data_IF_513830103946
#
_entry.id   IF_513830103946
#
_cell.length_a   1.000
_cell.length_b   1.000
_cell.length_c   1.000
_cell.angle_alpha   90.00
_cell.angle_beta   90.00
_cell.angle_gamma   90.00
#
_symmetry.space_group_name_H-M   'P 1'
#
loop_
_entity.id
_entity.type
_entity.pdbx_description
1 polymer ?
#
# COMPACT_ATOMS: atom_id res chain seq x y z
N UNK A 1 -16.99 35.45 28.62
CA UNK A 1 -16.53 36.06 27.64
C UNK A 1 -15.17 35.35 27.33
N UNK A 2 -15.32 34.64 26.29
CA UNK A 2 -14.71 34.44 24.72
C UNK A 2 -13.00 34.49 24.50
N UNK A 3 -12.51 33.69 24.08
CA UNK A 3 -11.80 33.08 22.83
C UNK A 3 -11.41 32.27 22.95
N UNK A 4 -11.92 31.60 22.28
CA UNK A 4 -11.40 29.89 21.89
C UNK A 4 -10.64 30.49 20.42
N UNK A 5 -9.28 29.64 20.44
CA UNK A 5 -8.35 30.19 19.08
C UNK A 5 -8.97 29.43 17.78
N UNK A 6 -9.34 29.89 17.03
CA UNK A 6 -9.93 29.01 15.36
C UNK A 6 -8.78 28.72 15.10
N UNK A 7 -8.73 27.22 14.57
CA UNK A 7 -7.59 26.56 13.76
C UNK A 7 -8.44 25.72 12.56
N UNK A 8 -9.19 26.88 11.76
CA UNK A 8 -8.57 27.30 10.42
C UNK A 8 -8.21 25.97 9.66
N UNK A 9 -9.49 25.42 9.08
CA UNK A 9 -9.61 25.07 7.58
C UNK A 9 -8.83 23.99 6.73
N UNK A 10 -9.26 23.35 5.89
CA UNK A 10 -8.95 21.67 5.38
C UNK A 10 -8.39 22.59 4.36
N UNK A 11 -7.04 21.57 4.13
CA UNK A 11 -6.55 21.86 2.94
C UNK A 11 -7.11 21.66 1.75
N UNK A 12 -7.51 22.98 1.10
CA UNK A 12 -7.21 22.88 -0.64
C UNK A 12 -5.75 22.45 -0.80
N UNK A 13 -6.10 21.17 -1.36
CA UNK A 13 -4.79 20.90 -1.93
C UNK A 13 -4.84 22.25 -3.38
N UNK A 14 -3.86 22.75 -3.38
CA UNK A 14 -3.56 23.50 -4.28
C UNK A 14 -2.80 22.84 -5.69
N UNK A 15 -3.94 22.57 -6.53
CA UNK A 15 -3.62 21.98 -7.92
C UNK A 15 -2.97 22.82 -8.14
N UNK A 16 -1.25 22.64 -8.38
CA UNK A 16 -0.37 23.88 -8.75
C UNK A 16 -0.98 23.46 -10.13
N UNK A 17 -1.43 24.68 -10.99
CA UNK A 17 -2.57 24.66 -12.09
C UNK A 17 -1.45 25.12 -13.46
N UNK A 18 -0.16 25.26 -12.55
CA UNK A 18 1.01 25.10 -14.02
C UNK A 18 1.90 24.08 -14.69
N UNK A 19 1.46 22.48 -13.88
CA UNK A 19 1.47 21.44 -14.10
C UNK A 19 0.36 20.56 -13.97
N UNK A 20 -0.10 20.61 -15.17
CA UNK A 20 -1.47 19.98 -15.53
C UNK A 20 -1.47 18.28 -15.26
N UNK A 21 -2.53 18.43 -15.06
CA UNK A 21 -2.92 16.87 -14.66
C UNK A 21 -2.30 15.37 -15.07
N UNK A 22 -2.04 14.55 -14.07
CA UNK A 22 -1.13 13.49 -14.61
C UNK A 22 -1.80 12.87 -16.22
N UNK A 23 -2.74 12.96 -16.00
CA UNK A 23 -3.40 12.04 -17.78
C UNK A 23 -2.58 13.30 -18.55
N UNK A 24 -2.09 14.79 -18.85
CA UNK A 24 -2.06 15.41 -19.56
C UNK A 24 -0.20 15.17 -19.49
N UNK A 25 0.30 15.25 -18.49
CA UNK A 25 1.83 14.21 -18.11
C UNK A 25 1.96 13.23 -18.81
N UNK A 26 1.18 12.36 -18.49
CA UNK A 26 1.18 10.62 -19.62
C UNK A 26 1.04 11.07 -20.62
N UNK A 27 0.19 11.26 -21.72
CA UNK A 27 -0.51 12.11 -22.99
C UNK A 27 1.42 12.58 -23.10
N UNK A 28 1.36 13.84 -22.98
CA UNK A 28 2.50 14.45 -23.53
C UNK A 28 3.58 13.11 -23.80
N UNK A 29 3.77 12.75 -22.59
CA UNK A 29 5.26 11.73 -22.72
C UNK A 29 5.02 10.96 -23.60
N UNK A 30 3.90 10.75 -24.60
CA UNK A 30 3.82 9.72 -26.10
C UNK A 30 5.31 10.45 -27.24
N UNK A 31 5.14 11.51 -27.02
CA UNK A 31 6.20 12.00 -28.00
C UNK A 31 7.41 12.80 -27.35
N UNK A 32 7.17 13.24 -26.15
CA UNK A 32 8.24 13.42 -25.11
C UNK A 32 8.66 12.99 -24.24
N UNK A 33 9.50 11.98 -24.09
CA UNK A 33 9.66 11.28 -22.79
C UNK A 33 10.23 11.41 -21.64
N UNK A 34 10.78 12.76 -21.79
CA UNK A 34 11.56 13.33 -20.40
C UNK A 34 10.39 13.98 -19.84
N UNK A 35 9.00 14.25 -20.30
CA UNK A 35 7.92 15.20 -19.61
C UNK A 35 7.75 13.98 -18.52
N UNK A 36 7.68 12.40 -18.33
CA UNK A 36 6.84 11.32 -17.97
C UNK A 36 7.97 12.00 -16.00
N UNK A 37 9.14 12.42 -15.97
CA UNK A 37 9.83 12.54 -15.37
C UNK A 37 9.34 13.32 -14.10
N UNK A 38 8.17 14.25 -14.12
CA UNK A 38 7.16 15.11 -13.57
C UNK A 38 6.32 14.18 -12.12
N UNK A 39 5.91 12.79 -13.08
CA UNK A 39 5.59 11.85 -12.51
C UNK A 39 6.26 11.72 -11.38
N UNK A 40 7.26 10.90 -11.47
CA UNK A 40 8.87 10.49 -10.44
C UNK A 40 9.14 11.30 -9.37
N UNK A 41 9.53 12.29 -9.92
CA UNK A 41 9.20 13.71 -8.83
C UNK A 41 8.34 13.78 -8.09
N UNK A 42 7.29 13.50 -8.58
CA UNK A 42 5.69 14.27 -7.75
C UNK A 42 5.76 12.20 -6.94
N UNK A 43 5.88 11.33 -7.65
CA UNK A 43 5.44 9.95 -6.44
C UNK A 43 6.61 9.15 -6.10
N UNK A 44 7.80 9.18 -6.47
CA UNK A 44 8.63 7.97 -5.79
C UNK A 44 8.68 7.92 -5.01
N UNK A 45 9.19 9.03 -4.22
CA UNK A 45 8.59 8.73 -2.43
C UNK A 45 8.16 8.19 -1.86
N UNK A 46 6.73 8.27 -2.33
CA UNK A 46 5.03 7.82 -1.91
C UNK A 46 5.38 6.14 -2.33
N UNK A 47 5.74 5.85 -3.19
CA UNK A 47 5.99 4.16 -3.90
C UNK A 47 7.06 3.72 -3.06
N UNK A 48 8.08 4.54 -2.85
CA UNK A 48 9.07 3.77 -2.00
C UNK A 48 8.52 3.51 -0.66
N UNK A 49 8.49 4.65 -0.04
CA UNK A 49 7.43 4.34 1.37
C UNK A 49 6.51 3.27 1.62
N UNK A 50 5.93 3.51 0.45
CA UNK A 50 5.13 2.07 0.44
C UNK A 50 5.54 0.65 0.17
N UNK A 51 6.33 0.82 -0.52
CA UNK A 51 7.43 -0.71 -0.79
C UNK A 51 8.22 -0.91 0.60
N UNK A 52 8.83 -0.71 0.87
CA UNK A 52 9.36 -0.33 2.14
C UNK A 52 9.11 -0.79 3.42
N UNK A 53 7.75 0.10 3.34
CA UNK A 53 6.80 -0.84 4.65
C UNK A 53 6.29 -2.40 4.31
N UNK A 54 6.23 -3.20 3.59
CA UNK A 54 6.26 -4.51 3.28
C UNK A 54 6.82 -5.22 2.92
N UNK A 55 7.86 -4.64 2.58
CA UNK A 55 9.69 -5.68 2.10
C UNK A 55 10.43 -5.28 2.45
N UNK A 56 10.47 -4.19 3.68
CA UNK A 56 11.71 -3.14 4.28
C UNK A 56 12.67 -2.71 3.01
N UNK A 57 13.62 -1.60 3.51
CA UNK A 57 14.31 -0.60 2.61
C UNK A 57 15.05 -0.97 1.70
N UNK A 58 15.69 -2.50 1.69
CA UNK A 58 16.42 -3.24 0.77
C UNK A 58 15.64 -3.65 0.04
N UNK A 59 14.46 -3.54 -0.01
CA UNK A 59 13.69 -4.38 -1.86
C UNK A 59 13.32 -2.90 -2.63
N UNK A 60 12.91 -1.86 -1.73
CA UNK A 60 12.42 -0.31 -1.89
C UNK A 60 12.42 0.14 -3.02
N UNK A 61 14.10 0.47 -3.18
CA UNK A 61 14.44 1.49 -4.36
C UNK A 61 14.50 0.61 -5.43
N UNK A 62 14.63 -0.63 -5.93
CA UNK A 62 14.44 -1.64 -6.88
C UNK A 62 12.81 -1.55 -7.77
N UNK A 63 12.01 -1.91 -6.27
CA UNK A 63 10.60 -2.22 -6.74
C UNK A 63 9.94 -0.73 -7.17
N UNK A 64 10.17 0.30 -6.58
CA UNK A 64 10.51 1.50 -6.87
C UNK A 64 10.75 2.11 -7.94
N UNK A 65 11.54 2.30 -8.35
CA UNK A 65 12.32 2.03 -9.86
C UNK A 65 11.63 1.34 -10.81
N UNK A 66 11.83 -0.25 -10.75
CA UNK A 66 10.73 -0.94 -11.76
C UNK A 66 9.58 -0.90 -11.99
N UNK A 67 8.66 -0.19 -10.70
CA UNK A 67 7.21 0.70 -11.00
C UNK A 67 7.43 1.52 -12.00
N UNK A 68 8.13 2.35 -11.96
CA UNK A 68 8.44 3.52 -12.94
C UNK A 68 8.48 3.40 -14.26
N UNK A 69 9.27 1.97 -14.45
CA UNK A 69 9.94 1.73 -15.51
C UNK A 69 9.01 1.16 -15.91
N UNK A 70 8.00 0.28 -15.51
CA UNK A 70 6.68 -0.66 -16.08
C UNK A 70 5.51 0.39 -16.22
N UNK A 71 5.49 1.23 -15.61
CA UNK A 71 4.97 2.50 -15.77
C UNK A 71 4.93 3.58 -17.07
N UNK A 72 6.10 3.56 -17.43
CA UNK A 72 6.72 4.47 -18.28
C UNK A 72 6.82 3.54 -19.99
N UNK A 73 6.49 1.82 -19.63
CA UNK A 73 6.46 1.62 -20.69
C UNK A 73 5.01 1.30 -21.18
N UNK A 74 4.21 0.95 -20.24
CA UNK A 74 2.71 1.00 -20.12
C UNK A 74 1.74 2.28 -20.47
N UNK A 75 2.65 3.68 -20.40
CA UNK A 75 1.73 4.98 -20.47
C UNK A 75 1.06 5.58 -21.53
N UNK A 76 1.34 4.48 -22.80
CA UNK A 76 0.60 4.72 -24.13
C UNK A 76 -0.99 3.81 -23.74
N UNK A 77 -1.52 2.75 -22.42
CA UNK A 77 -2.64 2.46 -21.99
C UNK A 77 -2.86 2.75 -21.00
N UNK A 78 -2.52 3.50 -20.43
CA UNK A 78 -3.04 4.41 -19.45
C UNK A 78 -4.40 5.11 -19.94
N UNK A 79 -5.51 4.97 -18.86
CA UNK A 79 -7.14 5.41 -19.28
C UNK A 79 -6.37 7.01 -18.69
N UNK A 80 -6.57 8.02 -20.61
CA UNK A 80 -6.35 9.36 -20.12
C UNK A 80 -7.93 9.95 -18.94
N UNK A 81 -8.76 9.25 -19.56
CA UNK A 81 -9.74 9.76 -18.14
C UNK A 81 -9.82 10.36 -16.66
N UNK A 82 -8.59 9.36 -16.44
CA UNK A 82 -8.05 9.25 -14.57
C UNK A 82 -7.56 10.51 -15.30
N UNK A 83 -7.85 11.48 -14.19
CA UNK A 83 -6.27 12.44 -13.76
C UNK A 83 -6.08 12.39 -13.11
N UNK A 84 -5.42 11.43 -12.06
CA UNK A 84 -4.49 11.09 -10.94
C UNK A 84 -3.75 10.03 -11.72
N UNK A 85 -2.62 9.65 -11.98
CA UNK A 85 -1.71 8.83 -12.08
C UNK A 85 -1.29 7.51 -10.79
N UNK A 86 -1.47 7.99 -9.47
CA UNK A 86 -1.07 7.60 -8.40
C UNK A 86 -1.76 6.33 -7.84
N UNK A 87 -3.28 6.15 -8.45
CA UNK A 87 -3.58 4.77 -8.24
C UNK A 87 -3.40 3.65 -8.72
N UNK A 88 -2.97 4.19 -10.37
CA UNK A 88 -2.54 3.05 -11.02
C UNK A 88 -0.94 2.73 -10.72
N UNK A 89 -0.03 3.92 -10.71
CA UNK A 89 1.31 3.75 -10.12
C UNK A 89 0.94 2.79 -8.69
N UNK A 90 0.46 2.82 -7.70
CA UNK A 90 0.29 1.67 -6.81
C UNK A 90 -0.28 0.21 -6.82
N UNK A 91 -1.08 0.64 -7.94
CA UNK A 91 -1.59 -0.29 -8.62
C UNK A 91 -0.15 -1.97 -9.17
N UNK A 92 0.55 -0.76 -9.71
CA UNK A 92 1.67 -1.70 -10.44
C UNK A 92 2.65 -2.07 -8.80
N UNK A 93 2.94 -1.67 -8.11
CA UNK A 93 3.93 -1.78 -7.38
C UNK A 93 2.85 -2.84 -5.99
N UNK A 94 2.12 -2.29 -5.89
CA UNK A 94 1.17 -3.94 -5.18
C UNK A 94 1.45 -5.55 -5.75
N UNK A 95 1.29 -5.22 -7.48
CA UNK A 95 1.14 -6.34 -8.02
C UNK A 95 2.90 -6.67 -8.29
N UNK A 96 3.68 -5.35 -8.09
CA UNK A 96 5.56 -6.29 -7.84
C UNK A 96 5.85 -6.81 -6.28
N UNK A 97 5.11 -6.53 -5.36
CA UNK A 97 5.19 -6.50 -4.23
C UNK A 97 5.04 -8.25 -4.20
N UNK A 98 3.45 -8.89 -4.61
CA UNK A 98 2.95 -9.58 -4.61
C UNK A 98 4.10 -10.83 -5.37
N UNK A 99 4.59 -10.62 -6.59
CA UNK A 99 5.53 -11.28 -7.41
C UNK A 99 6.69 -11.24 -6.53
N UNK A 100 7.16 -10.43 -5.78
CA UNK A 100 8.26 -10.46 -4.88
C UNK A 100 8.68 -11.67 -3.54
N UNK A 101 7.00 -11.58 -2.90
CA UNK A 101 6.73 -12.23 -1.65
C UNK A 101 6.39 -13.66 -2.63
N UNK A 102 6.11 -13.66 -3.65
CA UNK A 102 5.50 -15.53 -4.09
C UNK A 102 7.05 -15.49 -4.69
N UNK A 103 7.96 -15.33 -4.93
CA UNK A 103 9.29 -15.54 -5.45
C UNK A 103 9.86 -15.95 -4.37
N UNK A 104 9.99 -15.34 -3.45
CA UNK A 104 11.12 -15.54 -1.97
C UNK A 104 10.38 -16.67 -1.64
N UNK A 105 8.94 -16.91 -1.28
CA UNK A 105 8.44 -17.97 -1.05
C UNK A 105 8.50 -19.33 -1.33
N UNK A 106 8.98 -19.20 -3.18
CA UNK A 106 9.20 -20.09 -3.68
C UNK A 106 10.73 -20.65 -3.33
N UNK A 107 11.73 -19.92 -3.40
CA UNK A 107 13.03 -19.91 -2.99
C UNK A 107 13.52 -20.42 -1.72
N UNK A 108 12.27 -20.19 -0.07
CA UNK A 108 12.97 -20.45 0.89
C UNK A 108 12.24 -22.20 0.71
N UNK A 109 11.59 -22.20 0.07
CA UNK A 109 10.50 -23.71 0.06
C UNK A 109 11.88 -24.92 -0.63
N UNK A 110 12.23 -24.40 -1.67
CA UNK A 110 13.38 -24.77 -2.15
C UNK A 110 14.86 -24.97 -1.45
N UNK A 111 14.83 -24.15 -0.95
CA UNK A 111 16.53 -23.99 0.40
C UNK A 111 15.74 -25.24 1.44
N UNK A 112 13.95 -25.00 1.53
CA UNK A 112 13.78 -26.13 2.73
C UNK A 112 13.81 -27.58 2.38
N UNK A 113 13.85 -27.56 1.19
CA UNK A 113 13.67 -29.00 0.32
C UNK A 113 14.94 -29.55 0.44
N UNK A 114 15.81 -28.58 -0.41
CA UNK A 114 17.73 -28.74 -0.55
C UNK A 114 18.02 -28.92 1.05
N UNK A 115 17.85 -28.45 1.76
CA UNK A 115 17.96 -29.06 3.29
C UNK A 115 17.45 -30.04 3.78
N UNK A 116 16.33 -30.22 3.62
CA UNK A 116 15.62 -31.56 4.12
C UNK A 116 16.67 -32.57 3.10
N UNK A 117 16.45 -32.61 1.75
CA UNK A 117 17.20 -34.00 1.13
C UNK A 117 18.75 -33.74 1.66
N UNK A 118 19.49 -32.56 2.08
CA UNK A 118 20.88 -32.98 2.65
C UNK A 118 20.70 -33.80 4.27
N UNK A 119 19.59 -33.70 4.47
CA UNK A 119 18.87 -33.71 6.25
C UNK A 119 18.62 -35.36 5.62
N UNK A 120 18.25 -35.94 5.20
CA UNK A 120 17.29 -37.01 4.46
C UNK A 120 17.99 -38.24 4.85
N UNK A 121 19.45 -37.87 5.51
CA UNK A 121 19.84 -39.40 6.18
C UNK A 121 19.76 -39.48 7.02
N UNK A 122 18.86 -38.46 7.83
CA UNK A 122 18.63 -38.52 9.19
C UNK A 122 17.03 -38.04 9.80
N UNK A 123 15.97 -38.79 9.56
CA UNK A 123 14.83 -38.81 9.42
C UNK A 123 13.70 -37.73 9.62
N UNK A 124 12.42 -38.32 9.05
CA UNK A 124 10.80 -38.52 9.11
C UNK A 124 10.34 -37.25 9.92
N UNK A 125 9.55 -37.26 8.74
CA UNK A 125 8.01 -36.08 8.91
C UNK A 125 7.37 -34.82 9.28
N UNK A 126 6.78 -34.28 8.74
CA UNK A 126 6.27 -32.90 9.67
C UNK A 126 5.59 -32.28 8.43
N UNK A 127 4.33 -31.91 7.78
CA UNK A 127 3.63 -31.42 7.01
C UNK A 127 2.90 -29.70 7.91
N UNK A 128 2.75 -29.29 7.34
CA UNK A 128 1.76 -27.62 7.24
C UNK A 128 2.45 -26.22 8.20
N UNK A 129 3.05 -25.30 7.85
CA UNK A 129 3.53 -24.26 7.83
C UNK A 129 3.41 -23.01 6.95
N UNK A 130 2.54 -22.96 6.20
CA UNK A 130 2.69 -22.50 5.02
C UNK A 130 2.28 -20.81 5.28
N UNK A 131 1.83 -19.83 6.12
CA UNK A 131 1.50 -18.53 6.57
C UNK A 131 2.03 -17.82 7.52
N UNK A 132 3.44 -18.42 8.42
CA UNK A 132 3.61 -17.57 9.27
C UNK A 132 5.17 -17.06 9.24
N UNK A 133 5.75 -17.34 7.94
CA UNK A 133 7.58 -16.97 7.91
C UNK A 133 7.50 -15.47 7.35
N UNK A 134 6.76 -14.80 7.84
CA UNK A 134 6.97 -13.19 7.11
C UNK A 134 7.01 -12.56 8.60
N UNK A 135 7.48 -12.63 9.38
CA UNK A 135 7.49 -11.86 10.52
C UNK A 135 8.79 -11.70 11.53
N UNK A 136 9.85 -11.28 10.92
CA UNK A 136 10.74 -10.53 11.90
C UNK A 136 12.00 -9.54 11.07
N UNK A 137 11.49 -8.16 11.70
CA UNK A 137 12.50 -7.16 11.80
C UNK A 137 11.81 -6.28 13.23
N UNK A 138 12.14 -6.11 14.09
CA UNK A 138 11.84 -5.43 15.39
C UNK A 138 12.99 -4.17 15.29
N UNK A 139 11.64 -3.18 15.74
CA UNK A 139 12.48 -1.65 16.37
C UNK A 139 11.63 -1.21 16.99
N UNK A 140 11.77 -0.78 18.45
CA UNK A 140 11.16 -0.03 19.61
C UNK A 140 9.44 -0.42 20.21
N UNK A 141 9.17 -0.03 21.37
CA UNK A 141 8.23 -1.00 21.98
C UNK A 141 6.83 -0.59 21.44
N UNK A 142 6.35 0.43 20.58
CA UNK A 142 5.37 1.17 20.03
C UNK A 142 5.19 0.70 18.07
N UNK A 143 6.65 0.99 17.83
CA UNK A 143 6.53 0.82 16.74
C UNK A 143 6.70 -0.67 16.26
N UNK A 144 7.80 -1.33 17.08
CA UNK A 144 7.40 -2.83 17.03
C UNK A 144 5.82 -3.51 16.77
N UNK A 145 5.02 -2.68 18.04
CA UNK A 145 3.58 -3.49 17.97
C UNK A 145 3.23 -3.21 17.42
N UNK A 146 2.98 -2.38 16.44
CA UNK A 146 2.43 -1.28 15.33
C UNK A 146 2.95 -2.36 13.92
N UNK A 147 4.10 -2.53 13.71
CA UNK A 147 4.68 -3.94 13.12
C UNK A 147 4.45 -4.74 12.56
N UNK A 148 4.19 -5.34 13.73
CA UNK A 148 3.53 -6.57 14.07
C UNK A 148 2.31 -6.72 14.32
N UNK A 149 1.50 -6.06 14.56
CA UNK A 149 0.33 -6.25 14.23
C UNK A 149 -0.19 -5.89 13.06
N UNK A 150 0.56 -4.86 11.78
CA UNK A 150 0.34 -5.41 10.36
C UNK A 150 1.15 -5.99 9.58
N UNK A 151 2.08 -7.42 10.38
CA UNK A 151 2.57 -7.89 9.88
C UNK A 151 1.50 -9.19 10.24
N UNK A 152 0.69 -9.36 10.36
CA UNK A 152 -0.22 -9.84 11.42
C UNK A 152 -1.62 -9.91 10.14
N UNK A 153 -1.79 -8.63 9.59
CA UNK A 153 -2.60 -9.00 8.66
C UNK A 153 -2.68 -9.56 7.50
N UNK A 154 -3.70 -9.91 6.97
CA UNK A 154 -3.65 -11.37 5.54
C UNK A 154 -3.00 -9.52 4.67
N UNK A 155 -2.11 -9.94 3.44
CA UNK A 155 -1.92 -9.22 2.33
C UNK A 155 -2.52 -8.46 1.96
N UNK A 156 -4.17 -8.79 1.13
CA UNK A 156 -5.14 -8.11 0.98
C UNK A 156 -5.85 -7.07 1.80
N UNK A 157 -5.83 -7.44 3.16
CA UNK A 157 -5.85 -6.59 4.03
C UNK A 157 -5.23 -5.25 4.41
N UNK A 158 -4.23 -5.53 4.69
CA UNK A 158 -2.94 -4.99 4.65
C UNK A 158 -2.69 -3.83 3.40
N UNK A 159 -2.81 -3.76 2.38
CA UNK A 159 -2.58 -3.46 1.20
C UNK A 159 -3.66 -2.48 1.00
N UNK A 160 -5.24 -2.37 1.26
CA UNK A 160 -5.87 -1.40 1.62
C UNK A 160 -5.78 -0.62 2.33
N UNK A 161 -5.42 -0.90 4.01
CA UNK A 161 -5.03 -0.11 4.76
C UNK A 161 -4.02 0.82 4.82
N UNK A 162 -2.89 0.58 4.02
CA UNK A 162 -1.96 1.00 3.74
C UNK A 162 -1.80 1.94 2.52
N UNK A 163 -2.73 1.33 1.77
CA UNK A 163 -3.04 2.42 0.43
C UNK A 163 -3.73 3.98 0.99
N UNK A 164 -5.12 3.49 1.69
CA UNK A 164 -5.48 4.76 2.67
C UNK A 164 -4.92 5.73 3.34
N UNK A 165 -4.41 5.10 4.47
CA UNK A 165 -3.60 5.63 5.39
C UNK A 165 -2.33 6.42 5.26
N UNK A 166 -1.71 5.91 3.38
CA UNK A 166 -0.14 6.44 3.75
C UNK A 166 0.24 6.58 1.92
N UNK A 167 -0.94 6.35 1.70
CA UNK A 167 -0.98 6.68 0.14
C UNK A 167 -1.77 7.86 -0.07
N UNK A 168 -2.46 8.06 0.70
CA UNK A 168 -3.82 9.21 0.44
C UNK A 168 -4.77 8.59 -0.71
N UNK A 169 -5.01 7.40 -0.96
CA UNK A 169 -6.35 7.49 -1.76
C UNK A 169 -7.56 7.29 -0.95
N UNK A 170 -8.74 7.82 -1.63
CA UNK A 170 -10.12 7.22 -1.49
C UNK A 170 -10.19 6.05 -1.73
N UNK A 171 -10.92 5.56 -1.01
CA UNK A 171 -11.80 4.42 -1.35
C UNK A 171 -12.12 3.61 -2.89
N UNK A 172 -12.53 4.78 -3.72
CA UNK A 172 -12.50 4.52 -5.36
C UNK A 172 -10.82 4.00 -6.10
N UNK A 173 -10.10 5.23 -5.60
CA UNK A 173 -9.03 5.29 -6.37
C UNK A 173 -8.28 3.79 -5.69
N UNK A 174 -8.34 3.55 -4.30
CA UNK A 174 -8.05 1.76 -3.60
C UNK A 174 -8.27 0.97 -4.27
N UNK A 175 -9.41 0.68 -4.85
CA UNK A 175 -10.78 0.33 -5.49
C UNK A 175 -9.87 -0.07 -6.83
N UNK A 176 -9.66 1.10 -7.88
CA UNK A 176 -8.76 1.14 -8.98
C UNK A 176 -7.52 0.78 -8.75
N UNK A 177 -6.71 1.02 -7.73
CA UNK A 177 -5.85 0.64 -8.13
C UNK A 177 -5.28 -1.40 -7.56
N UNK A 178 -6.35 -1.80 -7.14
CA UNK A 178 -6.19 -3.08 -6.36
C UNK A 178 -7.26 -3.95 -7.15
N UNK A 179 -7.95 -2.99 -8.63
CA UNK A 179 -8.70 -3.93 -9.46
C UNK A 179 -9.89 -4.65 -8.62
N UNK A 180 -10.66 -4.09 -7.98
CA UNK A 180 -11.79 -4.70 -6.76
C UNK A 180 -12.69 -3.74 -6.38
N UNK A 181 -13.85 -4.25 -6.42
CA UNK A 181 -14.88 -3.06 -6.10
C UNK A 181 -15.04 -2.06 -4.84
N UNK A 182 -15.31 -1.39 -4.89
CA UNK A 182 -15.83 -0.39 -3.57
C UNK A 182 -15.66 -1.13 -2.20
N UNK A 183 -17.00 -1.81 -2.60
CA UNK A 183 -17.68 -2.63 -1.06
C UNK A 183 -16.63 -3.65 -0.81
N UNK A 184 -16.00 -4.00 -1.43
CA UNK A 184 -14.45 -5.28 -0.76
C UNK A 184 -13.70 -3.97 -0.29
N UNK A 185 -12.82 -3.07 -0.87
CA UNK A 185 -12.45 -2.06 0.00
C UNK A 185 -12.64 -1.50 1.55
N UNK A 186 -13.90 -1.51 1.01
CA UNK A 186 -14.70 -1.01 2.87
C UNK A 186 -14.69 -2.13 3.55
N UNK A 187 -15.08 -3.39 3.30
CA UNK A 187 -14.69 -4.22 4.02
C UNK A 187 -13.32 -4.89 4.51
N UNK A 188 -12.75 -4.81 3.35
CA UNK A 188 -11.14 -5.21 3.97
C UNK A 188 -10.61 -4.22 4.88
N UNK A 189 -11.46 -2.66 4.89
CA UNK A 189 -10.19 -1.68 5.44
C UNK A 189 -10.86 -1.93 7.20
N UNK A 190 -12.41 -2.30 7.16
CA UNK A 190 -12.95 -2.47 8.43
C UNK A 190 -12.28 -3.66 9.01
N UNK A 191 -11.73 -4.89 8.24
CA UNK A 191 -11.28 -6.15 8.90
C UNK A 191 -9.78 -5.77 9.29
N UNK A 192 -8.87 -4.84 8.44
CA UNK A 192 -7.76 -4.79 9.24
C UNK A 192 -7.46 -3.87 9.98
N UNK A 193 -8.34 -2.30 10.15
CA UNK A 193 -8.97 -1.37 11.40
C UNK A 193 -9.31 -2.11 12.45
N UNK A 194 -9.99 -3.24 12.61
CA UNK A 194 -10.38 -4.48 13.30
C UNK A 194 -8.79 -5.33 14.37
N UNK A 195 -8.57 -5.74 13.46
CA UNK A 195 -7.25 -6.73 13.06
C UNK A 195 -5.96 -5.43 13.98
N UNK A 196 -5.41 -4.57 13.83
CA UNK A 196 -4.75 -3.69 14.37
C UNK A 196 -4.88 -3.54 15.32
N UNK A 197 -6.51 -2.74 16.08
CA UNK A 197 -6.99 -2.72 17.27
C UNK A 197 -6.88 -3.91 18.17
N UNK A 198 -7.18 -5.06 18.08
CA UNK A 198 -7.42 -6.22 18.44
C UNK A 198 -5.73 -6.53 19.01
N UNK A 199 -4.96 -6.71 17.91
CA UNK A 199 -3.06 -6.89 18.22
C UNK A 199 -2.69 -5.59 19.17
N UNK A 200 -3.06 -4.58 18.84
CA UNK A 200 -2.79 -3.21 20.01
C UNK A 200 -3.24 -2.98 21.45
N UNK A 201 -4.37 -3.72 21.88
CA UNK A 201 -4.83 -3.83 22.99
C UNK A 201 -6.67 -3.48 22.62
N UNK A 202 -7.08 -2.73 21.93
CA UNK A 202 -8.28 -2.19 22.14
C UNK A 202 -8.31 -0.72 21.72
N UNK A 203 -7.13 -0.09 21.95
CA UNK A 203 -6.99 1.10 21.83
C UNK A 203 -7.39 1.59 19.75
N UNK A 204 -8.40 2.51 20.11
CA UNK A 204 -7.98 3.52 18.14
C UNK A 204 -7.06 4.42 18.02
N UNK A 205 -6.81 4.04 17.47
CA UNK A 205 -5.49 5.01 16.77
C UNK A 205 -5.42 5.47 15.53
N UNK A 206 -6.96 5.25 14.67
CA UNK A 206 -7.34 5.05 13.28
C UNK A 206 -8.64 5.94 13.22
N UNK A 207 -9.22 6.18 14.30
CA UNK A 207 -10.73 7.38 13.93
C UNK A 207 -10.27 8.62 12.91
N UNK A 208 -10.72 8.88 11.95
CA UNK A 208 -10.71 9.47 10.75
C UNK A 208 -11.76 10.03 11.05
N UNK A 209 -12.34 11.56 10.28
CA UNK A 209 -12.91 12.44 10.53
C UNK A 209 -14.28 12.35 9.49
N UNK A 210 -14.46 11.43 8.36
CA UNK A 210 -14.72 10.65 7.78
C UNK A 210 -15.94 9.50 8.62
N UNK A 211 -15.42 8.87 9.23
CA UNK A 211 -16.28 7.37 10.06
C UNK A 211 -17.08 8.73 11.06
N UNK A 212 -17.08 9.76 11.59
CA UNK A 212 -17.77 10.68 12.51
C UNK A 212 -18.98 11.20 11.66
N UNK A 213 -18.52 11.40 10.32
CA UNK A 213 -20.23 12.15 9.70
C UNK A 213 -21.03 10.81 8.72
N UNK A 214 -20.40 9.73 8.60
CA UNK A 214 -21.47 8.74 8.59
C UNK A 214 -22.08 8.11 9.90
N UNK A 215 -22.06 8.07 10.95
CA UNK A 215 -22.41 7.57 12.22
C UNK A 215 -23.55 8.76 12.39
N UNK A 216 -23.42 10.18 12.45
CA UNK A 216 -24.12 11.04 12.14
C UNK A 216 -25.35 11.25 11.64
N UNK A 217 -25.12 10.70 9.96
CA UNK A 217 -26.33 10.58 9.28
C UNK A 217 -26.80 8.95 9.20
N UNK A 218 -26.79 8.23 10.32
CA UNK A 218 -27.05 6.60 9.83
C UNK A 218 -27.96 7.27 11.13
N UNK A 219 -27.43 7.54 12.25
CA UNK A 219 -28.49 8.33 14.15
C UNK A 219 -29.80 9.07 13.07
N UNK A 220 -29.97 10.01 12.13
CA UNK A 220 -30.97 10.77 11.53
C UNK A 220 -32.07 10.27 10.97
N UNK A 221 -31.88 9.54 10.38
CA UNK A 221 -32.97 8.71 9.50
C UNK A 221 -33.82 7.21 10.26
#
# INVERSE_FOLDING_TARGET
MSASPDVGVGRAVVIDSSAGSDASVVERSWDDPDSFAVLFDRYADGIHRYVARRLGTEAADDLMAETFVIAFQRRRRYDLSRSQALPWLYGIATNLIGRHRRAEARRLRALSRAASTAHAEERGEGEAMEDRVVARVGAESTRGSLAAALAGLSARNRDVLLLIAWGDLDYTEAAEALGIPVGTVRSRLHRARRGVREALGGSDPTTSREDEREDEEAHRG
#
